data_IF_269205034229
#
_entry.id   IF_269205034229
#
_cell.length_a   1.000
_cell.length_b   1.000
_cell.length_c   1.000
_cell.angle_alpha   90.00
_cell.angle_beta   90.00
_cell.angle_gamma   90.00
#
_symmetry.space_group_name_H-M   'P 1'
#
loop_
_entity.id
_entity.type
_entity.pdbx_description
1 polymer ?
#
# COMPACT_ATOMS: atom_id res chain seq x y z
N UNK A 1 -3.43 6.05 16.41
CA UNK A 1 -2.88 6.49 14.95
C UNK A 1 -3.29 5.46 14.57
N UNK A 2 -3.67 6.40 13.07
CA UNK A 2 -4.31 5.69 12.08
C UNK A 2 -2.80 3.83 11.79
N UNK A 3 -3.40 3.08 11.52
CA UNK A 3 -2.55 1.80 11.12
C UNK A 3 -1.71 1.76 9.87
N UNK A 4 -2.19 2.73 9.14
CA UNK A 4 -1.98 3.03 7.81
C UNK A 4 -2.08 4.59 7.27
N UNK A 5 -1.31 5.06 5.80
CA UNK A 5 -1.74 5.79 5.00
C UNK A 5 -1.49 5.78 4.01
N UNK A 6 -2.12 6.08 2.80
CA UNK A 6 -1.67 5.69 1.54
C UNK A 6 -2.53 6.83 0.66
N UNK A 7 -1.19 6.93 -0.56
CA UNK A 7 -1.60 8.24 -1.55
C UNK A 7 -1.08 7.67 -3.00
N UNK A 8 -1.24 8.14 -3.89
CA UNK A 8 -1.59 8.03 -5.10
C UNK A 8 -0.31 8.79 -5.77
N UNK A 9 0.75 8.38 -5.89
CA UNK A 9 1.84 9.15 -6.82
C UNK A 9 1.85 8.66 -8.59
N UNK A 10 1.91 9.63 -8.98
CA UNK A 10 1.69 9.77 -10.46
C UNK A 10 3.01 10.17 -11.27
N UNK A 11 3.55 9.11 -11.39
CA UNK A 11 4.87 8.99 -12.08
C UNK A 11 4.76 9.43 -13.41
N UNK A 12 5.66 9.70 -14.34
CA UNK A 12 5.91 10.08 -15.53
C UNK A 12 5.83 8.44 -16.38
N UNK A 13 5.86 7.59 -16.11
CA UNK A 13 5.37 6.08 -16.68
C UNK A 13 4.21 5.62 -16.53
N UNK A 14 4.18 5.84 -15.37
CA UNK A 14 3.02 4.90 -14.59
C UNK A 14 2.47 5.42 -13.27
N UNK A 15 0.71 5.44 -12.86
CA UNK A 15 1.22 5.90 -11.97
C UNK A 15 0.86 4.63 -10.68
N UNK A 16 1.08 4.70 -9.24
CA UNK A 16 1.45 3.85 -8.46
C UNK A 16 0.73 4.48 -7.03
N UNK A 17 0.30 3.45 -6.05
CA UNK A 17 -0.23 3.91 -4.43
C UNK A 17 0.76 3.52 -3.70
N UNK A 18 1.06 4.44 -2.81
CA UNK A 18 2.21 4.19 -2.12
C UNK A 18 1.35 4.38 -0.64
N UNK A 19 1.85 2.76 0.14
CA UNK A 19 1.07 2.39 1.29
C UNK A 19 2.29 2.69 2.78
N UNK A 20 1.88 3.82 3.79
CA UNK A 20 3.33 3.64 4.75
C UNK A 20 1.99 3.22 5.94
N UNK A 21 3.00 1.99 6.33
CA UNK A 21 2.43 1.43 8.25
C UNK A 21 2.74 2.21 9.31
N UNK A 22 2.06 2.37 10.10
CA UNK A 22 2.37 2.78 11.50
C UNK A 22 3.44 1.88 11.97
N UNK A 23 3.30 0.34 11.69
CA UNK A 23 3.94 -0.51 12.03
C UNK A 23 4.77 -1.40 11.10
N UNK A 24 5.90 -1.01 10.85
CA UNK A 24 6.65 -1.74 10.12
C UNK A 24 7.18 -3.31 9.82
N UNK A 25 7.18 -3.73 11.33
CA UNK A 25 6.83 -5.37 11.39
C UNK A 25 5.82 -6.25 10.84
N UNK A 26 4.67 -4.82 10.10
CA UNK A 26 3.85 -5.64 9.56
C UNK A 26 4.07 -5.55 7.87
N UNK A 27 5.23 -5.01 7.37
CA UNK A 27 5.20 -4.93 5.94
C UNK A 27 5.09 -5.80 5.12
N UNK A 28 5.91 -6.86 5.78
CA UNK A 28 6.12 -8.11 4.64
C UNK A 28 4.67 -8.95 4.86
N UNK A 29 4.10 -9.14 5.38
CA UNK A 29 2.42 -9.38 5.64
C UNK A 29 1.26 -8.52 5.42
N UNK A 30 1.26 -7.58 5.25
CA UNK A 30 0.69 -6.34 4.08
C UNK A 30 1.19 -6.70 2.42
N UNK A 31 2.45 -6.90 2.44
CA UNK A 31 2.79 -7.15 1.17
C UNK A 31 2.59 -8.25 0.52
N UNK A 32 2.64 -9.16 0.82
CA UNK A 32 1.34 -10.43 0.84
C UNK A 32 -0.15 -10.55 0.93
N UNK A 33 -0.24 -9.85 1.89
CA UNK A 33 -1.28 -9.52 1.33
C UNK A 33 -2.02 -8.99 0.32
N UNK A 34 -1.72 -7.80 -0.25
CA UNK A 34 -1.40 -7.11 -1.53
C UNK A 34 -1.51 -7.52 -3.05
N UNK A 35 -0.32 -8.54 -2.63
CA UNK A 35 0.18 -9.53 -3.84
C UNK A 35 -0.68 -10.43 -4.13
N UNK A 36 -2.05 -10.40 -3.57
CA UNK A 36 -3.42 -10.87 -4.26
C UNK A 36 -4.17 -10.63 -4.89
N UNK A 37 -4.01 -9.19 -5.01
CA UNK A 37 -4.84 -8.63 -6.25
C UNK A 37 -4.68 -8.79 -7.76
N UNK A 38 -5.88 -8.95 -8.22
CA UNK A 38 -5.61 -9.51 -9.56
C UNK A 38 -5.34 -8.28 -10.65
N UNK A 39 -5.62 -6.96 -10.12
CA UNK A 39 -5.19 -5.81 -10.96
C UNK A 39 -4.00 -5.27 -10.79
N UNK A 40 -3.27 -6.03 -9.62
CA UNK A 40 -1.73 -5.59 -9.12
C UNK A 40 -0.46 -5.81 -9.83
N UNK A 41 0.23 -5.54 -10.53
CA UNK A 41 1.49 -6.37 -11.76
C UNK A 41 2.43 -6.84 -10.29
N UNK A 42 2.82 -5.41 -8.89
CA UNK A 42 3.44 -5.61 -8.51
C UNK A 42 3.65 -4.92 -7.27
N UNK A 43 4.51 -5.19 -6.17
CA UNK A 43 4.49 -4.62 -4.73
C UNK A 43 5.61 -4.73 -4.31
N UNK A 44 6.68 -3.51 -4.48
CA UNK A 44 7.79 -3.60 -3.93
C UNK A 44 7.84 -2.78 -2.16
N UNK A 45 8.82 -3.00 -1.77
CA UNK A 45 9.08 -2.64 -0.53
C UNK A 45 10.25 -1.45 -0.78
N UNK A 46 9.70 -0.09 -0.07
CA UNK A 46 10.91 0.86 -0.80
C UNK A 46 11.07 1.52 0.42
N UNK A 47 11.99 2.13 1.07
CA UNK A 47 12.85 2.93 1.73
C UNK A 47 12.37 4.50 1.84
N UNK A 48 12.22 5.21 2.13
CA UNK A 48 11.06 6.59 1.81
C UNK A 48 12.54 7.36 2.12
N UNK A 49 13.34 8.01 0.86
CA UNK A 49 14.26 9.24 1.44
C UNK A 49 13.62 10.49 1.51
N UNK A 50 13.86 10.98 2.26
CA UNK A 50 13.65 12.43 3.03
C UNK A 50 13.84 12.74 4.24
N UNK A 51 13.97 14.06 4.84
CA UNK A 51 14.52 14.78 5.88
C UNK A 51 13.19 14.32 7.03
N UNK A 52 13.03 13.95 7.83
CA UNK A 52 11.65 13.35 8.48
C UNK A 52 11.07 12.20 8.22
N UNK A 53 11.66 11.46 7.32
CA UNK A 53 10.77 10.52 6.99
C UNK A 53 11.74 8.86 7.14
N UNK A 54 12.07 8.51 8.14
CA UNK A 54 12.42 7.67 8.53
C UNK A 54 11.13 6.29 8.34
N UNK A 55 11.69 5.41 7.12
CA UNK A 55 10.64 4.13 7.15
C UNK A 55 10.73 3.55 6.08
N UNK A 56 10.10 2.39 5.66
CA UNK A 56 9.62 1.58 4.24
C UNK A 56 8.67 1.50 4.70
N UNK A 57 8.17 1.53 2.72
CA UNK A 57 7.18 1.68 2.26
C UNK A 57 6.80 0.82 1.17
N UNK A 58 5.39 0.21 0.82
CA UNK A 58 5.08 -0.69 -0.05
C UNK A 58 4.46 0.17 -1.38
N UNK A 59 5.10 0.30 -2.41
CA UNK A 59 4.77 0.78 -3.80
C UNK A 59 4.37 -0.45 -4.62
N UNK A 60 2.99 0.01 -5.02
CA UNK A 60 1.85 -0.83 -5.58
C UNK A 60 2.21 -0.30 -7.30
N UNK A 61 2.31 -1.23 -7.99
CA UNK A 61 2.59 -1.09 -9.47
C UNK A 61 1.03 -1.58 -10.08
N UNK A 62 0.46 -0.86 -10.62
CA UNK A 62 -1.29 -1.60 -10.98
C UNK A 62 -1.36 -2.11 -12.30
N UNK A 63 -1.77 -2.83 -13.44
CA UNK A 63 -1.81 -3.50 -14.47
C UNK A 63 -2.28 -2.30 -15.44
N UNK A 64 -1.16 -2.11 -16.29
CA UNK A 64 -2.41 -0.97 -17.58
C UNK A 64 -3.66 -0.40 -17.67
N UNK A 65 -4.48 -1.32 -17.59
CA UNK A 65 -5.99 -1.38 -17.51
C UNK A 65 -6.99 -0.97 -16.17
N UNK A 66 -6.19 -1.10 -15.30
CA UNK A 66 -6.29 -1.00 -13.82
C UNK A 66 -6.80 0.71 -13.65
N UNK A 67 -7.86 0.59 -13.42
CA UNK A 67 -8.63 2.45 -12.73
C UNK A 67 -7.82 2.48 -11.27
N UNK A 68 -7.02 3.57 -10.95
CA UNK A 68 -6.09 3.85 -10.16
C UNK A 68 -6.86 4.40 -8.73
N UNK A 69 -7.74 4.85 -9.14
CA UNK A 69 -9.02 5.65 -8.36
C UNK A 69 -9.48 4.68 -7.51
N UNK A 70 -10.08 3.68 -8.43
CA UNK A 70 -10.89 2.44 -7.90
C UNK A 70 -9.55 1.61 -6.82
N UNK A 71 -9.02 1.18 -7.71
CA UNK A 71 -7.64 0.40 -6.80
C UNK A 71 -7.44 1.02 -5.35
N UNK A 72 -7.23 1.90 -5.35
CA UNK A 72 -6.56 2.52 -3.80
C UNK A 72 -8.04 2.40 -3.09
N UNK A 73 -9.13 2.78 -3.59
CA UNK A 73 -9.87 2.80 -3.03
C UNK A 73 -10.52 1.46 -2.41
N UNK A 74 -10.35 0.42 -3.19
CA UNK A 74 -10.55 -0.90 -3.03
C UNK A 74 -9.26 -1.67 -2.05
N UNK A 75 -7.88 -0.98 -1.96
CA UNK A 75 -7.20 -1.18 -1.27
C UNK A 75 -7.36 -0.95 0.26
N UNK A 76 -7.94 0.60 0.15
CA UNK A 76 -7.69 0.76 1.77
C UNK A 76 -8.78 0.16 2.56
N UNK A 77 -10.21 0.13 1.12
CA UNK A 77 -11.09 -0.78 2.66
C UNK A 77 -10.30 -2.24 2.38
N UNK A 78 -9.95 -3.05 1.95
CA UNK A 78 -9.22 -4.32 2.51
C UNK A 78 -8.35 -3.89 3.53
N UNK A 79 -7.44 -2.66 3.56
CA UNK A 79 -6.61 -2.89 4.51
C UNK A 79 -7.25 -2.29 6.17
N UNK A 80 -8.23 -1.47 5.45
CA UNK A 80 -8.91 -1.37 6.79
C UNK A 80 -9.85 -2.49 7.62
N UNK A 81 -10.62 -3.32 6.97
CA UNK A 81 -10.98 -4.58 7.58
C UNK A 81 -9.55 -5.32 7.55
N UNK A 82 -8.53 -5.68 7.33
CA UNK A 82 -7.60 -6.46 7.71
C UNK A 82 -7.23 -5.77 9.47
N UNK A 83 -7.06 -4.88 9.36
CA UNK A 83 -6.46 -4.00 10.68
C UNK A 83 -7.36 -4.19 11.60
N UNK A 84 -8.87 -3.79 11.14
CA UNK A 84 -10.44 -4.10 12.09
C UNK A 84 -10.28 -5.99 12.73
N UNK A 85 -10.12 -7.11 11.90
CA UNK A 85 -10.26 -8.14 12.30
C UNK A 85 -9.24 -8.32 13.41
N UNK A 86 -7.57 -7.39 13.25
CA UNK A 86 -6.60 -8.12 13.84
C UNK A 86 -6.16 -7.28 15.18
N UNK A 87 -7.43 -5.87 15.20
CA UNK A 87 -7.76 -5.85 16.84
C UNK A 87 -8.86 -5.79 17.13
N UNK A 88 -9.30 -7.10 16.91
CA UNK A 88 -10.62 -7.73 17.63
C UNK A 88 -10.33 -9.16 18.28
N UNK A 89 -9.24 -9.96 18.71
CA UNK A 89 -8.50 -10.48 19.16
C UNK A 89 -7.82 -10.08 20.70
#
# INVERSE_FOLDING_TARGET
>A
MLPFRSEIRNSPSHPTIKIFLSDEALVPRIKKHLDHFDDVELVEIRKTYGRNREGDNLTIFLKDHADITKMKSSIDSSLWWYFEEDLVD
#
